data_IF_739110013095
#
_entry.id   IF_739110013095
#
_cell.length_a   1.000
_cell.length_b   1.000
_cell.length_c   1.000
_cell.angle_alpha   90.00
_cell.angle_beta   90.00
_cell.angle_gamma   90.00
#
_symmetry.space_group_name_H-M   'P 1'
#
loop_
_entity.id
_entity.type
_entity.pdbx_description
1 polymer ?
#
# COMPACT_ATOMS: atom_id res chain seq x y z
N UNK A 1 11.11 -17.81 -10.34
CA UNK A 1 10.72 -17.75 -11.95
C UNK A 1 9.55 -18.36 -11.85
N UNK A 2 8.89 -19.12 -11.59
CA UNK A 2 7.28 -20.06 -12.01
C UNK A 2 6.41 -19.34 -11.58
N UNK A 3 6.40 -18.94 -10.32
CA UNK A 3 5.48 -18.39 -9.63
C UNK A 3 5.23 -16.78 -10.39
N UNK A 4 6.09 -16.10 -10.91
CA UNK A 4 6.13 -14.59 -11.22
C UNK A 4 5.59 -14.75 -12.79
N UNK A 5 5.65 -15.68 -13.51
CA UNK A 5 5.52 -16.15 -14.76
C UNK A 5 4.14 -16.32 -14.98
N UNK A 6 3.54 -17.33 -14.27
CA UNK A 6 2.76 -17.97 -13.72
C UNK A 6 1.27 -16.32 -13.45
N UNK A 7 2.10 -15.69 -12.69
CA UNK A 7 1.15 -14.07 -12.30
C UNK A 7 1.12 -13.44 -13.47
N UNK A 8 2.35 -13.07 -14.17
CA UNK A 8 2.00 -12.48 -15.73
C UNK A 8 1.26 -13.05 -16.54
N UNK A 9 0.82 -14.62 -16.88
CA UNK A 9 0.01 -14.74 -17.73
C UNK A 9 -1.69 -14.86 -16.95
N UNK A 10 -2.18 -14.63 -15.53
CA UNK A 10 -2.99 -14.02 -15.17
C UNK A 10 -3.28 -12.85 -15.27
N UNK A 11 -2.49 -11.60 -15.07
CA UNK A 11 -2.72 -10.64 -15.41
C UNK A 11 -2.65 -10.15 -17.13
N UNK A 12 -2.32 -10.34 -17.92
CA UNK A 12 -2.70 -10.66 -19.56
C UNK A 12 -3.47 -11.22 -19.66
N UNK A 13 -4.12 -12.28 -18.95
CA UNK A 13 -5.71 -12.86 -19.97
C UNK A 13 -6.47 -12.01 -19.24
N UNK A 14 -6.74 -11.24 -17.83
CA UNK A 14 -7.36 -10.19 -16.87
C UNK A 14 -7.37 -8.98 -17.89
N UNK A 15 -6.25 -8.88 -18.51
CA UNK A 15 -6.27 -7.37 -19.24
C UNK A 15 -5.28 -7.37 -20.12
N UNK A 16 -5.63 -7.52 -20.87
CA UNK A 16 -5.47 -7.42 -22.38
C UNK A 16 -4.81 -6.64 -23.09
N UNK A 17 -3.54 -6.62 -22.93
CA UNK A 17 -2.66 -5.31 -23.92
C UNK A 17 -1.63 -4.31 -22.61
N UNK A 18 -2.00 -4.98 -21.81
CA UNK A 18 -0.88 -4.37 -20.19
C UNK A 18 0.47 -4.29 -20.96
N UNK A 19 1.33 -3.56 -20.74
CA UNK A 19 2.76 -4.35 -20.57
C UNK A 19 2.82 -4.64 -19.29
N UNK A 20 3.47 -6.16 -19.20
CA UNK A 20 3.53 -6.93 -17.89
C UNK A 20 4.99 -7.14 -18.08
N UNK A 21 6.11 -6.57 -17.19
CA UNK A 21 7.89 -6.56 -16.78
C UNK A 21 7.89 -7.33 -15.33
N UNK A 22 8.11 -9.11 -15.82
CA UNK A 22 9.15 -9.52 -14.47
C UNK A 22 10.26 -9.48 -14.16
N UNK A 23 10.85 -8.90 -13.03
CA UNK A 23 12.22 -9.28 -12.53
C UNK A 23 12.33 -9.53 -10.91
N UNK A 24 13.32 -10.26 -10.96
CA UNK A 24 13.43 -11.01 -8.99
C UNK A 24 14.80 -9.87 -9.13
N UNK A 25 15.10 -8.56 -9.54
CA UNK A 25 15.75 -7.72 -8.65
C UNK A 25 15.01 -6.79 -8.72
N UNK A 26 14.19 -5.63 -8.49
CA UNK A 26 13.46 -4.71 -8.15
C UNK A 26 14.19 -3.47 -8.01
N UNK A 27 15.71 -3.53 -8.07
CA UNK A 27 16.35 -2.44 -7.74
C UNK A 27 16.47 -1.89 -8.99
N UNK A 28 16.42 -2.76 -10.00
CA UNK A 28 16.59 -2.54 -11.54
C UNK A 28 15.89 -1.18 -12.34
N UNK A 29 14.85 -1.35 -11.32
CA UNK A 29 13.66 -0.53 -12.22
C UNK A 29 13.12 0.37 -11.35
N UNK A 30 13.86 0.82 -10.12
CA UNK A 30 13.49 1.84 -9.25
C UNK A 30 13.44 3.46 -9.64
N UNK A 31 14.19 3.86 -10.13
CA UNK A 31 15.08 4.85 -11.29
C UNK A 31 13.80 5.50 -12.02
N UNK A 32 12.68 4.45 -12.62
CA UNK A 32 11.63 4.78 -13.66
C UNK A 32 10.34 4.58 -13.09
N UNK A 33 10.06 4.30 -11.56
CA UNK A 33 8.72 3.96 -10.77
C UNK A 33 8.15 5.24 -10.57
N UNK A 34 7.01 5.12 -10.73
CA UNK A 34 6.30 6.72 -9.99
C UNK A 34 5.11 5.90 -9.21
N UNK A 35 5.31 4.65 -9.07
CA UNK A 35 4.30 3.84 -7.82
C UNK A 35 5.31 2.93 -7.56
N UNK A 36 4.81 2.93 -6.64
CA UNK A 36 5.83 1.35 -5.58
C UNK A 36 4.75 0.89 -4.73
N UNK A 37 4.03 -0.43 -5.22
CA UNK A 37 3.75 -0.71 -3.67
C UNK A 37 4.51 -2.09 -3.01
N UNK A 38 4.64 -2.20 -1.73
CA UNK A 38 5.74 -3.25 -0.82
C UNK A 38 4.57 -3.75 -0.61
N UNK A 39 4.41 -5.15 -0.79
CA UNK A 39 3.64 -6.25 -0.16
C UNK A 39 4.29 -7.19 0.48
N UNK A 40 5.53 -7.06 0.75
CA UNK A 40 6.55 -8.26 1.38
C UNK A 40 7.38 -7.69 2.43
N UNK A 41 7.75 -8.31 3.13
CA UNK A 41 8.48 -7.83 4.74
C UNK A 41 9.85 -8.02 3.88
N UNK A 42 10.11 -8.70 3.40
CA UNK A 42 11.82 -8.99 2.21
C UNK A 42 12.04 -7.68 1.52
N UNK A 43 10.84 -6.91 1.49
CA UNK A 43 11.42 -6.08 0.54
C UNK A 43 12.31 -4.68 0.77
N UNK A 44 12.58 -4.79 2.23
CA UNK A 44 13.28 -3.78 2.64
C UNK A 44 14.75 -3.72 1.91
N UNK A 45 15.44 -4.65 1.45
CA UNK A 45 16.35 -4.82 0.65
C UNK A 45 17.16 -4.90 -0.83
N UNK A 46 15.19 -4.37 -0.90
CA UNK A 46 14.99 -4.32 -2.62
C UNK A 46 14.88 -2.80 -2.94
N UNK A 47 14.09 -1.99 -2.05
CA UNK A 47 13.79 -0.77 -2.20
C UNK A 47 14.83 0.61 -1.62
N UNK A 48 15.82 1.25 -2.07
CA UNK A 48 16.54 2.06 -1.92
C UNK A 48 15.75 3.75 -1.95
N UNK A 49 14.79 4.19 -1.05
CA UNK A 49 14.45 5.21 -1.30
C UNK A 49 14.86 6.78 -2.25
N UNK A 50 16.47 6.51 -1.91
CA UNK A 50 17.47 7.60 -2.46
C UNK A 50 17.14 7.21 -3.84
N UNK A 51 16.94 5.92 -4.79
CA UNK A 51 17.28 5.70 -6.08
C UNK A 51 15.34 6.14 -6.97
N UNK A 52 15.15 5.99 -6.14
CA UNK A 52 13.34 6.60 -6.85
C UNK A 52 13.35 7.75 -7.16
N UNK A 53 12.32 7.79 -8.60
CA UNK A 53 11.98 9.24 -8.72
C UNK A 53 12.32 10.22 -7.88
N UNK A 54 12.15 11.60 -7.74
CA UNK A 54 11.31 12.52 -7.50
C UNK A 54 9.58 11.99 -7.86
N UNK A 55 8.73 12.62 -6.71
CA UNK A 55 7.39 12.20 -6.84
C UNK A 55 6.71 11.19 -6.87
N UNK A 56 7.93 10.39 -6.64
CA UNK A 56 7.34 8.65 -6.21
C UNK A 56 6.48 8.49 -5.55
N UNK A 57 5.15 7.70 -5.47
CA UNK A 57 4.33 7.35 -4.35
C UNK A 57 4.87 5.75 -4.00
N UNK A 58 5.12 5.70 -2.45
CA UNK A 58 5.54 3.73 -2.16
C UNK A 58 4.18 3.80 -0.96
N UNK A 59 3.50 3.04 -1.33
CA UNK A 59 2.93 2.27 -0.48
C UNK A 59 3.60 1.19 0.37
N UNK A 60 3.86 1.02 1.98
CA UNK A 60 4.29 -0.05 2.64
C UNK A 60 3.21 -0.40 3.49
N UNK A 61 3.01 -1.80 2.93
CA UNK A 61 1.99 -2.67 3.50
C UNK A 61 2.44 -3.45 4.81
N UNK A 62 3.67 -3.62 4.88
CA UNK A 62 4.25 -4.41 6.02
C UNK A 62 3.82 -4.20 7.07
N UNK A 63 4.05 -5.70 7.90
CA UNK A 63 4.47 -4.96 9.47
C UNK A 63 5.05 -5.88 10.04
N UNK A 64 5.99 -5.40 10.43
CA UNK A 64 6.68 -4.20 10.92
C UNK A 64 6.81 -3.10 9.21
N UNK A 65 6.90 -2.09 9.28
CA UNK A 65 7.14 -1.56 8.27
C UNK A 65 8.37 -1.49 8.13
N UNK A 66 8.41 -1.41 6.56
CA UNK A 66 10.27 -1.07 6.25
C UNK A 66 10.82 -0.12 6.51
N UNK A 67 10.05 1.36 6.13
CA UNK A 67 10.58 2.56 6.15
C UNK A 67 10.32 3.33 7.82
N UNK A 68 11.33 3.68 8.00
CA UNK A 68 11.30 4.63 9.11
C UNK A 68 11.11 6.46 8.81
N UNK A 69 10.83 6.89 10.11
CA UNK A 69 10.51 8.72 9.70
C UNK A 69 12.02 8.97 9.00
N UNK A 70 13.02 8.47 10.04
CA UNK A 70 14.23 8.90 9.45
C UNK A 70 15.05 8.69 7.96
N UNK A 71 14.12 7.80 7.51
CA UNK A 71 14.45 7.44 5.86
C UNK A 71 13.55 8.43 4.89
N UNK A 72 12.41 7.84 5.35
CA UNK A 72 11.23 8.87 4.71
C UNK A 72 11.66 10.15 4.47
N UNK A 73 12.47 11.60 5.79
CA UNK A 73 12.74 12.56 5.89
C UNK A 73 14.04 12.82 5.24
N UNK A 74 14.62 11.64 4.38
CA UNK A 74 16.05 11.82 3.80
C UNK A 74 15.18 12.53 2.20
N UNK A 75 14.34 12.29 1.85
CA UNK A 75 13.20 12.24 0.38
C UNK A 75 11.93 12.69 1.00
N UNK A 76 12.16 14.25 1.09
CA UNK A 76 11.04 15.31 0.97
C UNK A 76 9.88 15.66 -0.17
N UNK A 77 10.62 14.87 -1.12
CA UNK A 77 10.22 14.70 -2.79
C UNK A 77 9.42 13.56 -3.37
N UNK A 78 9.69 12.52 -2.24
CA UNK A 78 8.57 11.37 -2.41
C UNK A 78 7.72 11.35 -1.07
N UNK A 79 6.72 10.09 -1.66
CA UNK A 79 5.35 10.49 -0.60
C UNK A 79 5.32 8.86 -0.31
N UNK A 80 5.70 8.37 1.17
CA UNK A 80 5.48 7.47 1.49
C UNK A 80 4.34 7.28 2.40
N UNK A 81 3.64 6.60 1.70
CA UNK A 81 1.90 5.89 2.60
C UNK A 81 1.81 4.49 3.41
N UNK A 82 1.28 4.77 4.33
CA UNK A 82 1.05 3.50 4.27
C UNK A 82 -0.24 2.77 3.74
N UNK A 83 -0.49 1.33 3.97
CA UNK A 83 -2.04 0.95 3.54
C UNK A 83 -2.46 -0.49 4.24
N UNK A 84 -3.32 -0.41 4.08
CA UNK A 84 -4.56 -1.57 4.99
C UNK A 84 -5.15 -0.93 5.88
N UNK A 85 -5.61 0.31 6.28
CA UNK A 85 -6.28 0.72 7.31
C UNK A 85 -7.53 1.35 6.72
N UNK A 86 -8.55 0.69 7.47
CA UNK A 86 -9.69 0.56 7.31
C UNK A 86 -10.80 1.38 8.58
N UNK A 87 -11.79 1.77 7.83
CA UNK A 87 -12.67 2.81 9.31
C UNK A 87 -13.74 2.09 9.00
N UNK A 88 -14.26 1.76 10.77
CA UNK A 88 -14.78 0.89 11.11
C UNK A 88 -16.49 1.80 11.14
N UNK A 89 -17.48 1.63 10.97
CA UNK A 89 -18.92 1.84 11.28
C UNK A 89 -19.25 2.49 12.62
N UNK A 90 -20.11 3.27 13.29
CA UNK A 90 -20.61 3.48 14.42
C UNK A 90 -19.61 4.14 15.42
N UNK A 91 -20.34 4.70 16.39
CA UNK A 91 -19.67 4.99 17.28
C UNK A 91 -19.17 4.73 18.85
N UNK A 92 -19.55 3.51 18.76
CA UNK A 92 -19.49 3.01 20.27
C UNK A 92 -18.83 1.48 19.86
N UNK A 93 -17.94 1.53 19.29
CA UNK A 93 -16.67 0.83 19.15
C UNK A 93 -15.60 0.43 20.39
N UNK A 94 -15.94 -0.92 20.90
CA UNK A 94 -14.66 -0.97 22.08
C UNK A 94 -13.41 -1.63 21.79
N UNK A 95 -12.02 -1.85 21.79
CA UNK A 95 -11.44 -2.73 21.47
C UNK A 95 -10.16 -1.92 21.88
N UNK A 96 -8.94 -2.90 22.25
CA UNK A 96 -7.76 -2.62 22.99
C UNK A 96 -6.94 -1.70 22.24
N UNK A 97 -6.04 -0.85 22.16
CA UNK A 97 -4.85 -0.14 21.32
C UNK A 97 -4.35 -1.00 20.24
N UNK A 98 -4.26 -0.86 19.37
CA UNK A 98 -3.13 -1.56 18.07
C UNK A 98 -2.51 -0.49 17.04
N UNK A 99 -2.42 0.85 18.19
CA UNK A 99 -1.26 1.95 17.55
C UNK A 99 -2.11 2.19 16.38
N UNK A 100 -3.72 2.46 16.14
CA UNK A 100 -4.37 3.30 15.25
C UNK A 100 -5.06 4.08 15.62
N UNK A 101 -5.31 5.37 14.86
CA UNK A 101 -6.28 6.44 15.18
C UNK A 101 -7.94 5.63 15.40
N UNK A 102 -9.16 6.23 16.36
CA UNK A 102 -9.89 5.98 16.69
C UNK A 102 -10.72 5.52 15.53
N UNK A 103 -11.33 4.30 16.07
CA UNK A 103 -12.09 3.53 14.80
C UNK A 103 -11.78 3.04 13.81
N UNK A 104 -10.10 3.22 13.47
CA UNK A 104 -9.29 2.33 12.01
C UNK A 104 -9.13 1.40 12.70
N UNK A 105 -9.10 0.02 12.07
CA UNK A 105 -8.54 -0.98 12.21
C UNK A 105 -7.89 -1.67 10.77
N UNK A 106 -6.44 -2.58 10.81
CA UNK A 106 -5.66 -3.02 9.75
C UNK A 106 -6.81 -4.06 9.22
N UNK A 107 -6.51 -3.93 8.04
CA UNK A 107 -7.76 -4.90 6.74
C UNK A 107 -7.56 -6.77 7.28
N UNK A 108 -6.91 -6.79 7.51
CA UNK A 108 -6.93 -8.64 7.84
C UNK A 108 -7.81 -8.32 9.37
N UNK A 109 -8.06 -7.24 10.46
CA UNK A 109 -9.05 -7.31 11.35
C UNK A 109 -10.18 -7.07 10.63
N UNK A 110 -11.01 -6.11 9.60
CA UNK A 110 -11.78 -6.14 9.45
C UNK A 110 -12.49 -7.28 8.30
N UNK A 111 -11.66 -8.07 7.92
CA UNK A 111 -11.95 -8.90 7.29
C UNK A 111 -12.27 -9.89 8.71
N UNK A 112 -12.19 -10.18 9.69
CA UNK A 112 -12.29 -10.97 10.37
C UNK A 112 -13.71 -9.87 11.14
N UNK A 113 -13.99 -9.34 11.37
CA UNK A 113 -15.40 -8.31 12.00
C UNK A 113 -16.26 -8.43 10.80
N UNK A 114 -15.89 -8.63 9.64
CA UNK A 114 -16.82 -8.35 8.30
C UNK A 114 -17.50 -9.84 8.36
N UNK A 115 -16.64 -11.19 8.56
CA UNK A 115 -17.08 -12.92 8.46
C UNK A 115 -17.87 -12.61 9.63
N UNK A 116 -17.37 -12.48 10.45
CA UNK A 116 -18.37 -12.53 12.36
C UNK A 116 -19.59 -11.58 11.90
N UNK A 117 -19.73 -10.82 10.82
CA UNK A 117 -21.10 -10.04 11.21
C UNK A 117 -22.23 -10.84 10.33
N UNK A 118 -21.30 -11.39 8.99
CA UNK A 118 -22.02 -12.00 7.97
C UNK A 118 -21.95 -13.54 8.93
N UNK A 119 -21.86 -13.98 9.89
CA UNK A 119 -21.93 -15.24 10.58
C UNK A 119 -21.21 -16.51 9.55
N UNK A 120 -20.31 -15.91 9.48
CA UNK A 120 -18.67 -16.84 8.61
C UNK A 120 -17.92 -17.47 9.41
N UNK A 121 -17.37 -18.41 9.71
CA UNK A 121 -16.69 -18.91 10.34
C UNK A 121 -16.00 -20.15 9.88
N UNK A 122 -15.26 -19.40 8.78
CA UNK A 122 -14.30 -19.82 7.33
C UNK A 122 -12.52 -19.75 7.43
N UNK A 123 -11.88 -20.38 7.28
CA UNK A 123 -10.80 -19.47 6.52
C UNK A 123 -10.89 -18.65 5.74
N UNK A 124 -11.75 -17.72 5.27
CA UNK A 124 -11.61 -16.89 4.21
C UNK A 124 -10.60 -16.90 3.23
N UNK A 125 -9.65 -16.09 4.01
CA UNK A 125 -8.30 -16.01 3.19
C UNK A 125 -7.23 -17.03 3.97
N UNK A 126 -6.46 -17.51 2.87
CA UNK A 126 -5.26 -18.27 3.67
C UNK A 126 -4.02 -18.62 2.80
N UNK A 127 -2.85 -18.17 3.43
CA UNK A 127 -1.29 -17.75 2.60
C UNK A 127 -1.79 -17.27 1.50
N UNK A 128 -0.51 -17.48 0.87
CA UNK A 128 -0.53 -16.88 -0.86
C UNK A 128 -1.16 -17.32 -1.73
N UNK A 129 -2.74 -18.02 -1.48
CA UNK A 129 -3.59 -18.94 -2.38
C UNK A 129 -4.68 -17.78 -2.44
N UNK A 130 -4.88 -15.98 -2.65
CA UNK A 130 -5.22 -15.16 -2.47
C UNK A 130 -6.29 -15.52 -4.00
N UNK A 131 -7.53 -15.19 -3.54
CA UNK A 131 -8.10 -15.56 -5.25
C UNK A 131 -9.15 -14.04 -5.50
N UNK A 132 -8.87 -13.94 -6.58
CA UNK A 132 -9.06 -12.02 -7.21
C UNK A 132 -10.64 -11.82 -6.80
N UNK A 133 -11.90 -12.84 -6.89
CA UNK A 133 -13.21 -12.95 -6.47
C UNK A 133 -13.17 -12.70 -4.88
N UNK A 134 -13.25 -13.68 -4.29
CA UNK A 134 -12.60 -13.62 -3.06
C UNK A 134 -12.17 -12.17 -2.69
N UNK A 135 -11.26 -11.66 -2.87
CA UNK A 135 -11.05 -10.06 -2.60
C UNK A 135 -12.22 -9.28 -3.10
N UNK A 136 -13.01 -9.01 -4.32
CA UNK A 136 -14.17 -8.83 -4.41
C UNK A 136 -15.23 -8.63 -3.61
N UNK A 137 -15.61 -9.59 -2.89
CA UNK A 137 -16.19 -10.39 -2.63
C UNK A 137 -16.25 -9.64 -1.17
N UNK A 138 -15.05 -9.85 -0.47
CA UNK A 138 -15.14 -9.20 1.26
C UNK A 138 -15.33 -7.87 1.36
N UNK A 139 -14.83 -7.16 0.01
CA UNK A 139 -14.57 -5.70 -0.10
C UNK A 139 -16.21 -5.27 -0.04
N UNK A 140 -17.17 -5.38 -0.95
CA UNK A 140 -18.38 -5.67 -1.06
C UNK A 140 -19.35 -5.93 0.25
N UNK A 141 -18.55 -6.96 1.14
CA UNK A 141 -19.35 -7.15 2.16
C UNK A 141 -18.84 -6.47 3.30
N UNK A 142 -17.40 -5.88 3.34
CA UNK A 142 -17.16 -4.32 3.95
C UNK A 142 -18.11 -3.56 3.44
N UNK A 143 -18.34 -3.07 2.81
CA UNK A 143 -19.00 -2.07 2.00
C UNK A 143 -20.96 -2.08 2.58
N UNK A 144 -21.11 -3.09 2.65
CA UNK A 144 -22.24 -3.28 2.66
C UNK A 144 -22.63 -3.14 4.01
N UNK A 145 -21.39 -3.49 5.51
CA UNK A 145 -21.34 -2.92 6.61
C UNK A 145 -20.87 -1.48 6.98
N UNK A 146 -20.68 -0.51 5.77
CA UNK A 146 -20.90 0.61 5.93
C UNK A 146 -19.44 0.88 6.21
N UNK A 147 -18.01 -0.28 5.89
CA UNK A 147 -16.61 0.29 6.39
C UNK A 147 -16.05 1.13 4.91
N UNK A 148 -15.25 1.93 5.09
CA UNK A 148 -14.81 3.03 4.19
C UNK A 148 -13.00 2.62 4.36
N UNK A 149 -12.26 3.16 3.46
CA UNK A 149 -11.12 3.08 3.29
C UNK A 149 -10.78 4.07 4.72
N UNK A 150 -9.59 4.14 5.28
CA UNK A 150 -9.01 5.29 6.39
C UNK A 150 -8.39 6.36 5.72
N UNK A 151 -8.23 7.04 6.37
CA UNK A 151 -7.43 8.56 5.74
C UNK A 151 -6.24 7.89 5.08
N UNK A 152 -5.56 8.70 4.28
CA UNK A 152 -4.33 8.76 4.18
C UNK A 152 -3.02 8.54 5.06
N UNK A 153 -2.08 7.67 5.24
CA UNK A 153 -1.34 7.45 6.91
C UNK A 153 0.26 7.62 5.99
N UNK A 154 1.16 8.49 6.25
CA UNK A 154 2.40 7.86 6.49
C UNK A 154 3.14 7.80 7.38
N UNK A 155 4.27 7.54 7.52
CA UNK A 155 5.53 6.57 8.50
C UNK A 155 4.89 7.14 9.40
N UNK A 156 5.02 8.87 10.12
CA UNK A 156 4.48 9.46 11.34
C UNK A 156 2.92 9.86 11.45
N UNK A 157 1.82 8.88 10.92
CA UNK A 157 0.43 9.38 11.24
C UNK A 157 -0.65 9.96 10.12
N UNK A 158 -1.23 10.44 10.22
CA UNK A 158 -2.25 10.78 9.04
C UNK A 158 -1.96 11.91 8.78
N UNK A 159 -1.95 11.74 7.01
CA UNK A 159 -1.37 13.29 6.20
C UNK A 159 -2.30 13.85 5.53
N UNK A 160 -1.81 14.94 5.37
CA UNK A 160 -3.04 15.99 5.27
C UNK A 160 -3.10 16.54 3.78
N UNK A 161 -3.67 17.44 3.01
CA UNK A 161 -3.75 17.29 2.03
C UNK A 161 -2.34 18.68 1.84
N UNK A 162 -2.38 19.39 2.46
CA UNK A 162 -1.02 20.07 2.48
C UNK A 162 0.55 19.49 2.44
N UNK A 163 0.61 18.18 3.17
CA UNK A 163 1.72 17.49 3.52
C UNK A 163 1.99 17.06 2.01
N UNK A 164 0.85 16.58 1.03
CA UNK A 164 1.40 15.63 -0.15
C UNK A 164 0.76 16.89 -0.97
N UNK A 165 1.11 18.19 -1.00
CA UNK A 165 1.13 19.16 -1.90
C UNK A 165 2.63 19.85 -1.33
N UNK A 166 2.90 19.98 -0.15
CA UNK A 166 4.32 19.82 0.25
C UNK A 166 5.54 19.07 -0.59
N UNK A 167 5.04 17.48 -0.79
CA UNK A 167 5.29 16.64 -1.19
C UNK A 167 5.83 16.92 -2.88
N UNK A 168 4.71 17.17 -3.68
CA UNK A 168 4.95 17.30 -4.95
C UNK A 168 5.42 18.45 -5.43
N UNK A 169 5.14 19.69 -4.18
CA UNK A 169 6.06 20.72 -4.90
C UNK A 169 8.05 20.76 -4.51
N UNK A 170 8.11 19.96 -3.81
CA UNK A 170 9.86 19.36 -3.95
C UNK A 170 9.74 18.79 -5.19
N UNK A 171 9.29 17.13 -5.04
CA UNK A 171 9.23 16.81 -6.67
C UNK A 171 9.35 17.50 -7.42
N UNK A 172 8.63 18.39 -7.97
CA UNK A 172 8.47 19.60 -9.09
C UNK A 172 10.11 20.42 -9.44
N UNK A 173 10.47 20.96 -7.83
CA UNK A 173 11.52 21.52 -7.86
C UNK A 173 12.88 20.75 -7.85
N UNK A 174 13.05 19.30 -7.43
CA UNK A 174 13.78 18.58 -7.82
C UNK A 174 14.26 17.82 -9.19
N UNK A 175 12.93 17.80 -9.81
CA UNK A 175 12.97 18.03 -11.44
C UNK A 175 13.29 18.29 -12.33
N UNK A 176 13.42 19.61 -11.84
CA UNK A 176 13.87 21.18 -12.78
C UNK A 176 15.41 21.29 -12.53
N UNK A 177 15.40 20.72 -11.05
CA UNK A 177 17.09 20.40 -10.65
C UNK A 177 18.01 19.28 -11.28
N UNK A 178 17.39 18.48 -11.15
CA UNK A 178 17.87 16.93 -12.20
C UNK A 178 18.64 17.83 -13.71
N UNK A 179 16.94 18.25 -14.06
CA UNK A 179 17.10 18.74 -15.53
C UNK A 179 18.23 19.63 -16.22
N UNK A 180 18.32 20.31 -15.31
CA UNK A 180 19.43 21.78 -15.11
C UNK A 180 20.85 21.02 -14.89
N UNK A 181 21.07 19.76 -14.50
CA UNK A 181 22.33 19.31 -14.17
C UNK A 181 22.91 18.14 -15.45
N UNK A 182 21.48 17.74 -15.93
CA UNK A 182 21.94 17.02 -17.48
C UNK A 182 22.69 17.90 -18.92
#
# INVERSE_FOLDING_TARGET
MAKLLTLQDIIKTEKPGVKVVIATRAERYLESMDVIVMASSNAKESVDIMRVKPGCVITDITRPMIFTSQEVAKRQDVLVITGGEILLPGNNIEMKDIDLPKNIVYAGLAETIILSLEGRFEQFSQGSKTKWDKVKEIYKLGLKHGMKLASISGVDGVLSSEDIIRVRDNALKQIKRDAAAQ
#
